data_IF_434722556049
#
_entry.id   IF_434722556049
#
_cell.length_a   1.000
_cell.length_b   1.000
_cell.length_c   1.000
_cell.angle_alpha   90.00
_cell.angle_beta   90.00
_cell.angle_gamma   90.00
#
_symmetry.space_group_name_H-M   'P 1'
#
loop_
_entity.id
_entity.type
_entity.pdbx_description
1 polymer ?
#
# COMPACT_ATOMS: atom_id res chain seq x y z
N UNK A 1 14.49 -13.46 24.77
CA UNK A 1 13.51 -11.88 24.87
C UNK A 1 14.59 -10.57 23.79
N UNK A 2 14.28 -10.16 22.81
CA UNK A 2 14.22 -8.87 22.26
C UNK A 2 13.34 -8.04 22.07
N UNK A 3 14.07 -7.01 22.08
CA UNK A 3 13.39 -5.81 22.24
C UNK A 3 12.12 -5.46 21.28
N UNK A 4 11.03 -4.76 21.30
CA UNK A 4 10.42 -4.55 19.93
C UNK A 4 10.12 -3.31 19.76
N UNK A 5 10.11 -2.61 18.92
CA UNK A 5 10.06 -1.03 18.42
C UNK A 5 8.52 -1.11 17.80
N UNK A 6 7.46 -0.62 18.42
CA UNK A 6 6.08 0.02 17.36
C UNK A 6 6.14 1.22 16.92
N UNK A 7 5.84 1.15 15.64
CA UNK A 7 5.72 2.33 14.88
C UNK A 7 4.26 2.80 14.56
N UNK A 8 4.30 3.93 14.89
CA UNK A 8 2.96 4.43 15.17
C UNK A 8 2.90 5.33 13.81
N UNK A 9 2.41 5.78 12.63
CA UNK A 9 2.16 6.51 11.58
C UNK A 9 0.79 7.21 11.99
N UNK A 10 1.35 8.84 11.99
CA UNK A 10 0.07 9.99 12.63
C UNK A 10 0.20 11.13 11.40
N UNK A 11 -1.35 11.24 11.18
CA UNK A 11 -1.68 12.80 10.28
C UNK A 11 -2.96 13.42 10.96
N UNK A 12 -2.76 14.38 11.67
CA UNK A 12 -3.44 15.23 12.28
C UNK A 12 -4.18 14.15 13.12
N UNK A 13 -3.66 14.00 14.29
CA UNK A 13 -4.14 12.69 15.31
C UNK A 13 -3.89 13.13 16.49
N UNK A 14 -4.02 14.29 16.85
CA UNK A 14 -3.71 15.24 17.93
C UNK A 14 -4.74 14.60 19.36
N UNK A 15 -5.75 13.87 19.04
CA UNK A 15 -6.71 13.43 20.19
C UNK A 15 -6.46 12.20 20.31
N UNK A 16 -5.37 11.60 19.66
CA UNK A 16 -5.59 10.16 19.87
C UNK A 16 -4.08 9.37 20.13
N UNK A 17 -3.06 10.61 20.30
CA UNK A 17 -2.03 10.35 20.60
C UNK A 17 -1.34 9.93 22.00
N UNK A 18 -2.12 10.58 23.44
CA UNK A 18 -1.96 10.17 24.35
C UNK A 18 -2.22 8.83 24.69
N UNK A 19 -3.30 8.86 24.35
CA UNK A 19 -4.48 7.19 25.20
C UNK A 19 -3.52 6.23 23.60
N UNK A 20 -3.38 6.52 22.99
CA UNK A 20 -2.79 5.28 22.14
C UNK A 20 -0.92 4.89 22.78
N UNK A 21 -0.21 5.97 22.98
CA UNK A 21 0.66 5.06 23.76
C UNK A 21 0.76 4.75 24.99
N UNK A 22 -0.02 5.45 25.48
CA UNK A 22 -0.88 5.04 26.86
C UNK A 22 -1.25 3.09 26.81
N UNK A 23 -2.38 3.07 26.26
CA UNK A 23 -2.85 1.81 25.80
C UNK A 23 -1.76 0.82 25.31
N UNK A 24 -1.20 1.27 24.35
CA UNK A 24 0.55 -0.13 24.25
C UNK A 24 0.89 0.33 24.82
N UNK A 25 1.76 1.14 25.69
CA UNK A 25 2.82 0.97 26.40
C UNK A 25 2.51 0.27 28.18
N UNK A 26 1.03 0.12 28.06
CA UNK A 26 0.26 -0.67 29.24
C UNK A 26 -0.05 -2.26 29.06
N UNK A 27 -0.19 -2.49 27.64
CA UNK A 27 -0.11 -3.90 27.31
C UNK A 27 0.94 -4.24 27.41
N UNK A 28 1.76 -3.71 26.71
CA UNK A 28 3.27 -4.23 26.51
C UNK A 28 4.05 -4.42 27.74
N UNK A 29 3.91 -3.46 28.21
CA UNK A 29 4.53 -3.53 29.85
C UNK A 29 4.01 -4.79 30.91
N UNK A 30 2.49 -5.11 30.75
CA UNK A 30 1.98 -5.87 31.19
C UNK A 30 2.03 -7.42 31.12
N UNK A 31 2.51 -7.36 29.51
CA UNK A 31 3.23 -8.64 29.25
C UNK A 31 4.85 -9.17 29.37
N UNK A 32 5.33 -7.94 30.34
CA UNK A 32 6.90 -8.18 30.37
C UNK A 32 7.73 -7.71 28.64
N UNK A 33 7.18 -7.24 27.97
CA UNK A 33 7.69 -7.33 26.67
C UNK A 33 8.76 -5.85 26.81
N UNK A 34 9.97 -5.84 26.58
CA UNK A 34 11.08 -4.50 26.65
C UNK A 34 10.75 -3.70 25.57
N UNK A 35 10.20 -2.87 25.01
CA UNK A 35 9.70 -1.66 24.03
C UNK A 35 9.82 -0.69 23.60
N UNK A 36 9.85 0.18 22.49
CA UNK A 36 9.64 1.50 22.57
C UNK A 36 8.72 2.03 21.64
N UNK A 37 8.02 2.77 21.46
CA UNK A 37 7.11 3.56 20.49
C UNK A 37 7.69 4.59 19.77
N UNK A 38 7.24 4.78 18.56
CA UNK A 38 8.04 5.67 17.40
C UNK A 38 6.97 5.96 16.71
N UNK A 39 6.20 7.37 16.91
CA UNK A 39 5.41 7.65 16.39
C UNK A 39 5.70 8.67 15.22
N UNK A 40 5.81 8.88 14.18
CA UNK A 40 6.10 9.40 12.84
C UNK A 40 4.84 10.29 12.05
N UNK A 41 4.73 11.63 12.73
CA UNK A 41 4.16 12.54 12.65
C UNK A 41 4.43 12.69 10.93
N UNK A 42 3.42 12.44 9.84
CA UNK A 42 3.34 12.82 8.68
C UNK A 42 2.88 14.21 7.92
N UNK A 43 3.91 15.39 8.50
CA UNK A 43 3.98 16.85 8.52
C UNK A 43 2.72 16.88 9.03
N UNK A 44 1.87 16.84 9.96
CA UNK A 44 0.91 17.13 10.92
C UNK A 44 0.96 18.72 10.99
N UNK A 45 -0.58 19.56 11.21
CA UNK A 45 -0.66 20.89 10.93
C UNK A 45 -1.23 21.15 12.51
N UNK A 46 -1.37 20.03 13.19
CA UNK A 46 -1.87 20.21 14.47
C UNK A 46 -1.32 20.08 15.35
N UNK A 47 -1.74 20.41 17.06
CA UNK A 47 -0.67 19.90 17.82
C UNK A 47 -0.04 18.35 18.24
N UNK A 48 -0.25 17.56 17.11
CA UNK A 48 0.58 15.83 16.91
C UNK A 48 1.35 15.95 17.19
N UNK A 49 2.79 16.69 16.86
CA UNK A 49 4.34 16.22 17.11
C UNK A 49 4.19 16.73 18.37
N UNK A 50 3.63 17.89 18.95
CA UNK A 50 4.10 18.47 19.69
C UNK A 50 3.83 17.74 20.83
N UNK A 51 2.43 17.13 21.41
CA UNK A 51 2.19 15.89 22.10
C UNK A 51 3.31 15.16 22.33
N UNK A 52 3.51 14.55 20.48
CA UNK A 52 4.29 13.52 21.26
C UNK A 52 6.14 13.90 21.68
N UNK A 53 6.88 14.86 21.89
CA UNK A 53 7.35 15.94 22.09
C UNK A 53 7.17 15.66 23.58
N UNK A 54 6.07 15.84 24.55
CA UNK A 54 5.94 16.11 25.71
C UNK A 54 5.80 14.85 26.16
N UNK A 55 5.22 13.53 25.60
CA UNK A 55 5.36 12.39 25.98
C UNK A 55 6.77 11.97 25.88
N UNK A 56 7.55 12.04 24.80
CA UNK A 56 8.97 11.42 25.24
C UNK A 56 9.74 12.44 25.95
N UNK A 57 9.46 13.59 26.77
CA UNK A 57 10.33 14.08 27.48
C UNK A 57 9.71 13.29 29.08
N UNK A 58 8.86 12.78 29.07
CA UNK A 58 7.99 12.27 30.29
C UNK A 58 8.62 10.52 30.32
N UNK A 59 8.29 10.26 29.01
CA UNK A 59 9.09 8.89 28.80
C UNK A 59 9.96 8.20 27.68
N UNK A 60 10.97 8.50 28.02
CA UNK A 60 12.28 7.87 27.41
C UNK A 60 12.23 6.26 26.38
N UNK A 61 11.49 5.55 26.83
CA UNK A 61 10.64 4.74 25.63
C UNK A 61 10.12 5.24 24.34
N UNK A 62 9.04 5.99 24.40
CA UNK A 62 8.60 7.04 23.50
C UNK A 62 9.49 8.44 22.39
N UNK A 63 9.57 7.69 21.35
CA UNK A 63 10.28 8.84 20.32
C UNK A 63 8.92 9.52 19.54
N UNK A 64 9.68 10.46 18.67
CA UNK A 64 8.91 11.01 17.74
C UNK A 64 9.79 11.63 16.50
N UNK A 65 8.95 11.55 15.43
CA UNK A 65 9.93 11.92 14.18
C UNK A 65 8.82 12.83 13.19
N UNK A 66 9.17 13.85 13.09
CA UNK A 66 8.30 14.76 12.34
C UNK A 66 8.90 15.03 10.62
N UNK A 67 7.69 15.43 9.93
CA UNK A 67 8.15 15.40 8.45
C UNK A 67 7.87 16.79 7.95
N UNK A 68 8.80 17.04 7.31
CA UNK A 68 9.06 19.04 6.49
C UNK A 68 7.30 19.00 5.78
N UNK A 69 6.53 18.25 5.63
CA UNK A 69 4.93 18.22 4.75
C UNK A 69 4.62 16.80 5.29
N UNK A 70 3.57 16.66 4.40
CA UNK A 70 2.74 15.21 3.88
C UNK A 70 3.20 14.59 2.92
N UNK A 71 3.74 13.54 3.11
CA UNK A 71 4.66 12.60 1.89
C UNK A 71 3.78 11.12 1.57
N UNK A 72 3.03 10.92 2.85
CA UNK A 72 1.73 10.00 3.05
C UNK A 72 1.96 8.66 3.63
N UNK A 73 0.99 7.93 4.39
CA UNK A 73 1.65 6.67 4.96
C UNK A 73 2.53 5.52 5.17
N UNK A 74 2.65 5.15 3.45
CA UNK A 74 3.94 4.46 3.27
C UNK A 74 5.17 4.97 3.39
N UNK A 75 5.50 6.19 3.34
CA UNK A 75 6.31 7.14 3.54
C UNK A 75 6.61 6.79 5.30
N UNK A 76 5.86 7.07 6.02
CA UNK A 76 5.80 7.51 7.32
C UNK A 76 6.01 5.60 7.78
N UNK A 77 5.84 4.79 7.37
CA UNK A 77 5.86 3.24 7.60
C UNK A 77 7.68 3.17 7.27
N UNK A 78 7.66 3.81 6.27
CA UNK A 78 9.46 3.17 6.01
C UNK A 78 10.50 3.90 7.51
N UNK A 79 10.10 5.31 7.01
CA UNK A 79 10.68 6.42 8.11
C UNK A 79 10.87 5.65 9.32
N UNK A 80 9.80 4.91 10.01
CA UNK A 80 9.84 4.28 11.44
C UNK A 80 10.41 2.95 11.39
N UNK A 81 10.80 2.24 10.41
CA UNK A 81 11.55 1.38 9.84
C UNK A 81 13.00 1.81 10.04
N UNK A 82 13.39 2.62 9.00
CA UNK A 82 14.92 2.95 9.11
C UNK A 82 15.46 3.69 10.76
N UNK A 83 14.54 3.94 11.45
CA UNK A 83 14.47 4.78 13.01
C UNK A 83 14.43 3.57 13.50
N UNK A 84 13.60 2.82 13.84
CA UNK A 84 13.53 1.64 14.78
C UNK A 84 14.31 0.55 15.24
N UNK A 85 15.15 0.37 16.35
CA UNK A 85 16.14 0.22 17.25
C UNK A 85 15.97 -1.19 17.63
N UNK A 86 14.59 -1.79 18.16
CA UNK A 86 14.45 -3.02 18.00
C UNK A 86 14.34 -4.46 17.12
N UNK A 87 14.73 -5.39 18.14
CA UNK A 87 14.92 -6.80 17.60
C UNK A 87 13.39 -7.16 16.52
N UNK A 88 12.88 -6.85 16.88
CA UNK A 88 11.31 -6.36 15.92
C UNK A 88 10.83 -5.37 15.72
N UNK A 89 10.12 -5.37 15.36
CA UNK A 89 9.29 -3.85 14.25
C UNK A 89 7.99 -4.16 14.24
N UNK A 90 6.95 -3.62 15.45
CA UNK A 90 5.76 -3.64 14.48
C UNK A 90 4.91 -1.96 14.21
N UNK A 91 3.87 -2.17 13.21
CA UNK A 91 3.06 -1.40 12.77
C UNK A 91 2.17 -0.97 12.98
N UNK A 92 1.45 -0.21 13.69
CA UNK A 92 -0.05 0.22 14.09
C UNK A 92 -0.46 1.28 13.81
N UNK A 93 -1.97 1.16 13.08
CA UNK A 93 -2.61 2.59 13.52
C UNK A 93 -2.62 3.13 14.58
N UNK A 94 -2.74 4.59 14.82
CA UNK A 94 -3.04 5.63 16.04
C UNK A 94 -4.40 5.52 16.13
N UNK A 95 -5.50 5.14 15.64
CA UNK A 95 -6.59 4.93 15.60
C UNK A 95 -7.05 3.88 16.94
N UNK A 96 -6.25 3.00 17.38
CA UNK A 96 -6.68 1.88 18.21
C UNK A 96 -7.57 0.74 17.28
N UNK A 97 -8.22 0.47 16.55
CA UNK A 97 -8.56 -0.21 15.39
C UNK A 97 -7.73 -1.67 15.54
N UNK A 98 -6.58 -1.29 15.54
CA UNK A 98 -6.28 -2.71 15.98
C UNK A 98 -6.13 -2.66 17.30
N UNK A 99 -6.65 -3.63 18.23
CA UNK A 99 -6.51 -4.37 19.90
C UNK A 99 -4.93 -4.23 19.87
N UNK A 100 -4.15 -3.61 21.27
CA UNK A 100 -3.07 -3.51 21.91
C UNK A 100 -2.58 -4.97 22.18
N UNK A 101 -3.34 -6.03 22.59
CA UNK A 101 -3.28 -7.14 22.95
C UNK A 101 -2.90 -7.83 21.62
N UNK A 102 -3.13 -7.77 20.46
CA UNK A 102 -2.58 -8.89 19.20
C UNK A 102 -1.36 -8.22 19.21
N UNK A 103 -0.48 -7.80 19.88
CA UNK A 103 0.42 -6.92 20.01
C UNK A 103 1.43 -7.99 20.54
N UNK A 104 1.21 -8.22 21.52
CA UNK A 104 1.45 -9.24 22.40
C UNK A 104 1.22 -10.73 22.04
N UNK A 105 0.09 -11.13 21.30
CA UNK A 105 0.15 -12.34 19.98
C UNK A 105 1.30 -13.04 19.24
N UNK A 106 1.35 -11.64 18.51
CA UNK A 106 2.18 -11.48 17.37
C UNK A 106 3.79 -11.62 17.67
N UNK A 107 4.04 -10.68 19.07
CA UNK A 107 5.35 -10.95 19.62
C UNK A 107 6.04 -12.25 20.27
N UNK A 108 4.62 -13.38 20.63
CA UNK A 108 4.91 -14.60 20.95
C UNK A 108 5.55 -15.74 19.65
N UNK A 109 4.38 -15.21 18.81
CA UNK A 109 4.93 -16.09 17.31
C UNK A 109 6.32 -15.83 16.76
N UNK A 110 6.50 -14.50 16.74
CA UNK A 110 7.98 -13.85 16.45
C UNK A 110 8.89 -14.69 17.28
N UNK A 111 8.73 -14.94 18.77
CA UNK A 111 9.82 -15.44 19.67
C UNK A 111 9.65 -17.52 19.08
N UNK A 112 8.51 -17.79 18.52
CA UNK A 112 8.40 -19.08 17.64
C UNK A 112 9.14 -19.23 16.52
N UNK A 113 9.93 -18.31 16.21
CA UNK A 113 10.76 -18.18 14.93
C UNK A 113 9.72 -17.55 13.45
N UNK A 114 8.79 -16.98 13.70
CA UNK A 114 7.92 -16.22 12.38
C UNK A 114 9.17 -14.94 12.21
N UNK A 115 8.81 -14.78 10.79
CA UNK A 115 9.86 -13.45 10.91
C UNK A 115 8.97 -12.70 10.40
N UNK A 116 7.82 -13.15 9.70
CA UNK A 116 6.51 -11.91 9.63
C UNK A 116 5.08 -12.29 10.02
N UNK A 117 4.94 -11.73 10.89
CA UNK A 117 3.03 -11.71 11.59
C UNK A 117 2.18 -10.81 11.04
N UNK A 118 1.10 -11.20 10.67
CA UNK A 118 0.30 -10.71 9.52
C UNK A 118 -1.35 -10.65 11.11
N UNK A 119 -1.79 -9.07 11.23
CA UNK A 119 -2.39 -8.80 12.08
C UNK A 119 -4.13 -9.07 10.82
N UNK A 120 -4.98 -9.71 10.84
CA UNK A 120 -5.91 -9.97 10.01
C UNK A 120 -7.23 -9.82 10.76
N UNK A 121 -8.42 -8.84 10.07
CA UNK A 121 -9.44 -8.78 10.44
C UNK A 121 -10.59 -9.79 10.43
N UNK A 122 -10.80 -10.50 11.90
CA UNK A 122 -11.58 -11.47 11.66
C UNK A 122 -13.27 -11.01 11.04
N UNK A 123 -13.52 -9.88 10.72
CA UNK A 123 -15.22 -10.06 10.19
C UNK A 123 -14.88 -8.62 9.42
N UNK A 124 -15.54 -8.40 8.14
CA UNK A 124 -15.64 -7.03 7.89
C UNK A 124 -17.08 -6.58 8.12
N UNK A 125 -17.20 -5.83 7.98
CA UNK A 125 -18.65 -4.72 8.99
C UNK A 125 -19.51 -5.29 7.94
N UNK A 126 -20.71 -5.18 8.08
CA UNK A 126 -22.28 -4.84 7.07
C UNK A 126 -21.83 -3.78 6.19
N UNK A 127 -21.40 -4.15 4.73
CA UNK A 127 -20.99 -3.58 3.35
C UNK A 127 -22.06 -3.15 2.32
N UNK A 128 -22.33 -2.44 1.40
CA UNK A 128 -23.26 -2.33 0.76
C UNK A 128 -22.98 -3.75 -0.60
N UNK A 129 -24.05 -4.25 -0.98
CA UNK A 129 -23.30 -5.52 -1.86
C UNK A 129 -22.93 -5.19 -2.84
N UNK A 130 -23.28 -4.29 -3.62
CA UNK A 130 -22.45 -3.83 -5.03
C UNK A 130 -21.14 -3.38 -4.63
N UNK A 131 -20.91 -2.38 -3.72
CA UNK A 131 -19.85 -2.22 -2.93
C UNK A 131 -18.69 -3.68 -2.71
N UNK A 132 -19.07 -4.65 -2.19
CA UNK A 132 -18.53 -5.76 -1.72
C UNK A 132 -18.33 -6.88 -2.72
N UNK A 133 -18.83 -6.98 -3.66
CA UNK A 133 -19.09 -7.50 -5.19
C UNK A 133 -18.07 -6.26 -6.22
N UNK A 134 -17.92 -5.57 -6.14
CA UNK A 134 -16.84 -4.80 -6.66
C UNK A 134 -15.62 -4.99 -6.02
N UNK A 135 -15.33 -4.84 -4.99
CA UNK A 135 -14.29 -5.28 -4.27
C UNK A 135 -13.61 -6.69 -4.43
N UNK A 136 -14.50 -7.52 -4.46
CA UNK A 136 -13.98 -8.87 -4.49
C UNK A 136 -13.55 -9.15 -6.24
N UNK A 137 -14.45 -8.76 -6.95
CA UNK A 137 -13.28 -8.40 -7.95
C UNK A 137 -12.38 -7.75 -8.27
N UNK A 138 -12.55 -6.77 -7.64
CA UNK A 138 -11.05 -6.27 -7.69
C UNK A 138 -9.97 -6.91 -7.19
N UNK A 139 -10.10 -7.02 -5.90
CA UNK A 139 -9.45 -8.10 -5.33
C UNK A 139 -8.64 -9.27 -5.53
N UNK A 140 -9.93 -9.96 -6.11
CA UNK A 140 -9.36 -11.14 -7.09
C UNK A 140 -8.81 -10.94 -8.23
N UNK A 141 -8.87 -10.11 -8.79
CA UNK A 141 -7.76 -9.90 -10.21
C UNK A 141 -6.42 -9.28 -9.79
N UNK A 142 -6.30 -8.24 -8.57
CA UNK A 142 -5.08 -8.16 -8.19
C UNK A 142 -4.54 -8.91 -7.47
N UNK A 143 -5.11 -9.87 -6.79
CA UNK A 143 -4.50 -10.84 -6.20
C UNK A 143 -3.74 -11.80 -7.39
N UNK A 144 -4.58 -11.91 -8.25
CA UNK A 144 -4.29 -13.40 -9.62
C UNK A 144 -3.25 -12.03 -10.06
N UNK A 145 -2.91 -11.33 -10.40
CA UNK A 145 -1.79 -10.74 -11.08
C UNK A 145 -0.79 -10.48 -10.41
N UNK A 146 -0.66 -10.36 -9.00
CA UNK A 146 0.69 -10.30 -8.26
C UNK A 146 0.75 -11.14 -7.29
N UNK A 147 0.25 -12.44 -7.54
CA UNK A 147 0.46 -14.08 -7.15
C UNK A 147 0.34 -13.88 -5.49
N UNK A 148 -0.27 -12.86 -4.83
CA UNK A 148 -1.04 -12.74 -3.44
C UNK A 148 -2.15 -12.25 -3.32
N UNK A 149 -2.69 -12.94 -1.91
CA UNK A 149 -3.85 -12.99 -1.22
C UNK A 149 -3.85 -11.64 -1.14
N UNK A 150 -3.69 -10.37 -1.01
CA UNK A 150 -4.46 -9.51 -0.53
C UNK A 150 -5.78 -8.86 0.53
N UNK A 151 -6.42 -10.18 0.26
CA UNK A 151 -7.36 -9.97 1.44
C UNK A 151 -6.65 -10.28 2.88
N UNK A 152 -5.91 -11.35 3.07
CA UNK A 152 -4.94 -11.16 3.73
C UNK A 152 -3.70 -10.74 4.40
N UNK A 153 -3.50 -9.35 3.61
CA UNK A 153 -2.27 -8.94 4.20
C UNK A 153 -3.10 -7.40 4.63
N UNK A 154 -2.05 -6.58 5.55
CA UNK A 154 -2.15 -5.61 6.57
C UNK A 154 -1.74 -4.85 6.55
N UNK A 155 -1.33 -3.82 6.71
CA UNK A 155 -0.12 -3.08 7.48
C UNK A 155 -0.25 -2.87 8.65
N UNK A 156 -1.18 -3.69 9.95
CA UNK A 156 -0.51 -4.33 10.87
C UNK A 156 0.05 -5.77 11.02
N UNK A 157 1.42 -5.28 10.97
CA UNK A 157 2.33 -6.23 10.87
C UNK A 157 3.37 -6.13 12.30
N UNK A 158 3.99 -7.62 12.65
CA UNK A 158 5.05 -7.48 13.37
C UNK A 158 6.32 -8.20 12.29
N UNK A 159 7.83 -7.49 12.49
CA UNK A 159 8.38 -7.72 11.57
C UNK A 159 10.09 -8.17 11.90
N UNK A 160 10.82 -9.10 12.01
CA UNK A 160 11.73 -9.17 12.49
C UNK A 160 12.98 -8.57 11.94
N UNK A 161 14.07 -8.22 12.50
CA UNK A 161 15.23 -7.34 12.25
C UNK A 161 15.45 -7.23 11.03
N UNK A 162 15.81 -8.91 10.79
CA UNK A 162 16.34 -9.24 9.39
C UNK A 162 15.47 -8.83 7.77
N UNK A 163 13.93 -8.76 8.15
CA UNK A 163 12.73 -8.15 7.49
C UNK A 163 13.31 -7.10 7.24
N UNK A 164 13.09 -6.08 8.13
CA UNK A 164 13.01 -4.68 7.96
C UNK A 164 14.43 -4.42 7.41
N UNK A 165 15.59 -4.64 7.85
CA UNK A 165 16.76 -4.60 7.01
C UNK A 165 16.49 -4.99 5.47
N UNK A 166 16.00 -5.86 4.82
CA UNK A 166 15.76 -6.16 3.42
C UNK A 166 14.80 -5.54 2.97
N UNK A 167 13.92 -4.97 3.75
CA UNK A 167 12.92 -4.26 3.02
C UNK A 167 13.44 -2.77 2.66
N UNK A 168 14.83 -2.34 3.68
CA UNK A 168 14.88 -1.16 3.61
C UNK A 168 16.42 -1.00 2.22
N UNK A 169 16.66 -1.78 2.23
CA UNK A 169 17.88 -2.20 1.41
C UNK A 169 17.15 -1.89 -0.15
N UNK A 170 16.09 -2.24 -0.54
CA UNK A 170 15.40 -1.78 -1.70
C UNK A 170 15.36 -1.04 -1.98
N UNK A 171 15.68 -0.76 -3.18
CA UNK A 171 15.98 0.90 -4.11
C UNK A 171 14.54 1.10 -4.82
N UNK A 172 13.69 0.54 -4.72
CA UNK A 172 11.81 0.91 -4.87
C UNK A 172 11.89 2.19 -4.03
N UNK A 173 11.29 3.54 -4.95
CA UNK A 173 10.70 4.49 -4.28
C UNK A 173 9.14 4.32 -3.49
N UNK A 174 8.53 4.02 -4.42
CA UNK A 174 6.75 3.59 -4.74
C UNK A 174 7.06 2.71 -3.89
N UNK A 175 6.94 2.74 -2.57
CA UNK A 175 6.84 1.30 -1.76
C UNK A 175 5.20 1.08 -1.60
N UNK A 176 4.80 0.45 -1.37
CA UNK A 176 3.76 -0.40 -0.80
C UNK A 176 4.32 -1.75 -0.02
N UNK A 177 4.46 -1.17 1.38
CA UNK A 177 4.62 -1.80 2.17
C UNK A 177 4.21 -3.42 2.71
N UNK A 178 2.64 -3.19 2.29
CA UNK A 178 2.02 -4.97 2.44
C UNK A 178 2.39 -5.99 1.33
N UNK A 179 2.55 -5.25 0.22
CA UNK A 179 2.85 -6.20 -1.09
C UNK A 179 4.62 -6.39 -0.84
N UNK A 180 5.80 -5.15 -0.25
CA UNK A 180 6.99 -5.40 -0.40
C UNK A 180 7.30 -6.48 0.61
N UNK A 181 6.53 -6.56 1.69
CA UNK A 181 6.17 -7.58 2.65
C UNK A 181 6.36 -9.05 2.92
N UNK A 182 5.56 -9.31 1.79
CA UNK A 182 5.06 -10.25 1.36
C UNK A 182 5.68 -10.62 0.44
N UNK A 183 6.47 -9.86 -0.96
CA UNK A 183 7.56 -10.22 -1.83
C UNK A 183 8.88 -10.43 -1.52
N UNK A 184 8.98 -10.14 -0.21
CA UNK A 184 10.62 -10.82 0.49
C UNK A 184 10.60 -12.16 0.59
N UNK A 185 9.78 -12.81 0.78
CA UNK A 185 8.98 -13.96 0.90
C UNK A 185 9.85 -14.96 2.48
N UNK A 186 9.72 -14.15 3.23
CA UNK A 186 10.46 -14.48 4.76
C UNK A 186 8.58 -15.71 5.11
N UNK A 187 9.50 -16.28 6.82
CA UNK A 187 8.69 -17.38 7.01
C UNK A 187 7.44 -16.70 7.74
N UNK A 188 6.48 -16.38 7.19
CA UNK A 188 5.12 -15.79 7.71
C UNK A 188 3.82 -16.39 8.22
N UNK A 189 3.22 -15.87 9.34
CA UNK A 189 1.88 -16.31 10.24
C UNK A 189 0.81 -15.12 10.40
N UNK A 190 0.01 -15.81 10.63
CA UNK A 190 -1.12 -14.40 10.78
C UNK A 190 -1.80 -14.75 12.20
N UNK A 191 -1.95 -13.44 12.89
CA UNK A 191 -2.86 -13.22 13.83
C UNK A 191 -4.49 -13.16 13.61
N UNK A 192 -5.54 -13.24 13.86
CA UNK A 192 -6.82 -13.17 13.46
C UNK A 192 -7.67 -11.97 14.89
N UNK A 193 -8.10 -11.10 14.25
CA UNK A 193 -8.64 -10.14 15.77
C UNK A 193 -9.56 -9.31 15.29
N UNK A 194 -11.02 -9.19 16.47
CA UNK A 194 -11.71 -8.43 15.77
C UNK A 194 -11.31 -6.60 16.12
N UNK A 195 -12.30 -6.70 15.26
CA UNK A 195 -12.26 -4.42 14.71
C UNK A 195 -12.77 -3.83 15.91
N UNK A 196 -12.00 -3.08 17.00
CA UNK A 196 -12.94 -2.19 17.52
C UNK A 196 -13.49 -1.36 17.13
N UNK A 197 -14.88 -0.71 17.69
CA UNK A 197 -15.42 0.20 16.59
C UNK A 197 -14.68 1.24 16.54
N UNK A 198 -15.27 1.94 15.72
CA UNK A 198 -14.12 3.41 15.27
C UNK A 198 -14.37 4.11 16.68
N UNK A 199 -14.43 5.45 17.41
CA UNK A 199 -14.42 6.09 18.54
C UNK A 199 -14.78 7.60 17.60
N UNK A 200 -14.34 7.52 16.82
CA UNK A 200 -14.29 9.17 15.73
C UNK A 200 -13.90 8.73 14.27
N UNK A 201 -14.34 9.44 13.48
CA UNK A 201 -13.70 9.31 11.61
C UNK A 201 -15.04 9.04 11.11
N UNK A 202 -15.15 9.59 9.60
CA UNK A 202 -15.98 9.11 8.58
C UNK A 202 -15.08 8.18 7.89
N UNK A 203 -15.12 7.48 6.73
CA UNK A 203 -13.94 6.96 5.64
C UNK A 203 -14.05 8.28 4.57
N UNK A 204 -12.87 8.87 4.58
CA UNK A 204 -12.70 9.76 3.69
C UNK A 204 -12.57 9.13 2.04
N UNK A 205 -12.74 7.75 1.53
CA UNK A 205 -12.16 7.64 0.47
C UNK A 205 -13.30 7.54 -0.66
N UNK A 206 -13.03 8.24 -1.66
CA UNK A 206 -14.26 8.23 -2.78
C UNK A 206 -13.75 7.55 -3.63
N UNK A 207 -15.01 6.75 -4.73
CA UNK A 207 -14.64 5.89 -5.74
C UNK A 207 -13.28 6.49 -6.68
N UNK A 208 -13.35 7.28 -7.28
CA UNK A 208 -12.03 8.01 -7.80
C UNK A 208 -11.14 7.61 -7.09
N UNK A 209 -10.83 7.78 -6.08
CA UNK A 209 -9.80 7.63 -4.94
C UNK A 209 -9.41 5.97 -4.72
N UNK A 210 -10.34 5.28 -5.05
CA UNK A 210 -9.69 3.85 -4.60
C UNK A 210 -9.59 3.42 -6.52
N UNK A 211 -10.43 3.66 -7.68
CA UNK A 211 -9.33 3.65 -8.57
C UNK A 211 -8.58 3.89 -9.20
N UNK A 212 -7.73 5.17 -8.54
CA UNK A 212 -6.52 5.60 -8.87
C UNK A 212 -5.80 4.69 -7.66
N UNK A 213 -5.76 4.32 -6.89
CA UNK A 213 -5.09 3.68 -5.53
C UNK A 213 -4.68 2.06 -6.26
N UNK A 214 -6.18 2.04 -6.79
CA UNK A 214 -5.90 0.37 -7.48
C UNK A 214 -4.89 0.38 -8.93
N UNK A 215 -4.92 1.77 -9.71
CA UNK A 215 -4.10 1.22 -10.79
C UNK A 215 -2.67 2.01 -10.40
N UNK A 216 -2.56 2.81 -9.38
CA UNK A 216 -1.07 3.04 -9.00
C UNK A 216 -0.49 1.64 -8.58
N UNK A 217 -1.27 1.13 -7.45
CA UNK A 217 -1.21 -0.74 -7.02
C UNK A 217 -0.50 -1.12 -8.06
N UNK A 218 -1.18 -1.27 -9.14
CA UNK A 218 -1.43 -2.31 -9.75
C UNK A 218 0.16 -2.35 -10.91
N UNK A 219 0.28 -1.33 -11.24
CA UNK A 219 1.21 -0.65 -12.24
C UNK A 219 2.60 -0.82 -11.96
N UNK A 220 2.81 -0.50 -10.27
CA UNK A 220 3.67 -1.02 -9.79
C UNK A 220 4.32 -2.30 -9.46
N UNK A 221 3.42 -3.46 -9.55
CA UNK A 221 3.60 -4.94 -8.88
C UNK A 221 3.38 -5.40 -10.43
N UNK A 222 3.15 -5.31 -11.57
CA UNK A 222 2.92 -6.16 -12.49
C UNK A 222 2.79 -5.55 -14.18
N UNK A 223 3.39 -5.87 -15.04
CA UNK A 223 3.37 -5.37 -16.29
C UNK A 223 2.05 -5.77 -16.75
N UNK A 224 0.95 -6.82 -16.68
CA UNK A 224 0.22 -7.48 -17.11
C UNK A 224 -0.62 -5.87 -17.87
N UNK A 225 -0.84 -4.49 -17.69
CA UNK A 225 -1.45 -3.81 -18.02
C UNK A 225 -1.15 -3.55 -19.64
N UNK A 226 1.04 -3.65 -19.58
CA UNK A 226 1.29 -3.62 -21.35
C UNK A 226 1.35 -4.91 -21.58
N UNK A 227 1.39 -6.10 -21.18
CA UNK A 227 0.90 -7.26 -21.97
C UNK A 227 -0.40 -7.18 -22.35
N UNK A 228 -1.62 -6.85 -22.20
CA UNK A 228 -2.63 -6.47 -22.29
C UNK A 228 -2.93 -5.92 -23.45
N UNK A 229 -2.48 -4.62 -23.78
CA UNK A 229 -2.02 -3.87 -24.57
C UNK A 229 -1.49 -4.32 -26.16
N UNK A 230 -0.16 -5.29 -25.46
CA UNK A 230 0.49 -5.82 -26.54
C UNK A 230 -0.70 -7.08 -27.07
N UNK A 231 -1.76 -7.59 -26.50
CA UNK A 231 -2.26 -8.95 -27.07
C UNK A 231 -3.30 -7.84 -27.81
N UNK A 232 -3.55 -6.82 -27.24
CA UNK A 232 -4.72 -6.08 -27.81
C UNK A 232 -4.02 -5.45 -29.21
N UNK A 233 -3.33 -5.19 -29.89
CA UNK A 233 -2.49 -4.76 -30.73
C UNK A 233 -2.31 -5.89 -31.96
N UNK A 234 -2.13 -7.57 -31.17
CA UNK A 234 -1.74 -8.48 -31.83
C UNK A 234 -3.22 -9.01 -32.84
N UNK A 235 -4.59 -8.83 -31.71
CA UNK A 235 -5.88 -9.43 -31.83
C UNK A 235 -6.45 -8.17 -33.19
N UNK A 236 -5.74 -6.43 -33.12
CA UNK A 236 -6.43 -5.77 -34.19
C UNK A 236 -5.22 -6.03 -35.16
N UNK A 237 -4.18 -6.80 -35.30
CA UNK A 237 -3.55 -6.85 -36.84
C UNK A 237 -3.88 -8.06 -37.14
N UNK A 238 -4.62 -8.90 -36.58
CA UNK A 238 -5.05 -10.27 -37.41
C UNK A 238 -6.36 -9.36 -37.77
N UNK A 239 -7.44 -9.12 -37.30
CA UNK A 239 -9.02 -8.54 -37.34
C UNK A 239 -8.65 -7.41 -38.88
N UNK A 240 -7.49 -6.77 -38.95
CA UNK A 240 -7.20 -5.88 -39.91
C UNK A 240 -6.50 -6.55 -40.91
N UNK A 241 -5.67 -7.79 -41.00
CA UNK A 241 -5.18 -8.51 -42.02
C UNK A 241 -6.67 -8.99 -42.69
N UNK A 242 -7.54 -9.86 -42.12
CA UNK A 242 -8.76 -10.54 -42.05
C UNK A 242 -9.99 -9.37 -42.97
N UNK A 243 -9.74 -8.55 -43.00
CA UNK A 243 -10.46 -7.39 -43.50
C UNK A 243 -9.99 -6.80 -44.97
N UNK A 244 -8.45 -6.52 -44.76
CA UNK A 244 -7.58 -6.64 -46.06
C UNK A 244 -7.85 -7.59 -47.03
N UNK A 245 -8.11 -8.76 -46.27
CA UNK A 245 -8.16 -9.77 -47.36
C UNK A 245 -9.57 -10.11 -47.99
N UNK A 246 -10.63 -9.65 -47.37
CA UNK A 246 -11.93 -9.89 -47.79
C UNK A 246 -12.19 -8.30 -48.49
N UNK A 247 -11.18 -7.47 -48.56
CA UNK A 247 -11.62 -5.99 -49.41
C UNK A 247 -11.11 -6.03 -50.28
N UNK A 248 -10.09 -6.38 -50.47
CA UNK A 248 -8.92 -7.02 -51.92
C UNK A 248 -9.52 -8.06 -52.85
N UNK A 249 -10.54 -9.33 -52.34
CA UNK A 249 -11.54 -10.19 -53.00
C UNK A 249 -12.43 -9.63 -53.43
N UNK A 250 -13.17 -8.25 -52.50
CA UNK A 250 -14.57 -8.02 -53.12
C UNK A 250 -14.29 -7.04 -54.46
N UNK A 251 -12.72 -6.36 -54.34
CA UNK A 251 -12.52 -5.77 -55.13
C UNK A 251 -12.07 -6.08 -56.55
N UNK A 252 -11.55 -7.39 -56.35
CA UNK A 252 -11.36 -8.36 -57.41
C UNK A 252 -12.84 -8.77 -58.03
N UNK A 253 -13.42 -8.97 -57.60
CA UNK A 253 -15.32 -9.75 -57.65
C UNK A 253 -16.13 -8.40 -58.28
N UNK A 254 -15.20 -7.51 -58.03
CA UNK A 254 -16.27 -6.15 -59.05
C UNK A 254 -17.43 -5.41 -58.09
N UNK A 255 -17.35 -6.35 -56.88
CA UNK A 255 -18.14 -5.84 -55.72
C UNK A 255 -17.86 -4.32 -55.20
N UNK A 256 -18.28 -2.74 -55.82
CA UNK A 256 -17.59 -1.92 -54.88
C UNK A 256 -18.12 -2.05 -53.53
N UNK A 257 -17.57 -1.70 -52.13
CA UNK A 257 -18.13 -1.37 -51.06
C UNK A 257 -18.25 -0.27 -51.01
N UNK A 258 -20.03 0.47 -50.39
CA UNK A 258 -20.00 1.64 -50.18
C UNK A 258 -19.88 1.46 -48.69
N UNK A 259 -18.27 2.21 -48.41
CA UNK A 259 -17.53 1.28 -46.92
C UNK A 259 -17.19 2.82 -46.40
N UNK A 260 -17.53 4.17 -46.52
CA UNK A 260 -17.14 5.30 -45.79
C UNK A 260 -17.60 5.52 -44.48
N UNK A 261 -18.45 5.03 -44.10
CA UNK A 261 -19.33 4.94 -42.98
C UNK A 261 -18.05 3.75 -41.53
N UNK A 262 -17.99 2.74 -42.36
CA UNK A 262 -17.32 1.75 -42.40
C UNK A 262 -15.80 2.64 -41.79
N UNK A 263 -15.08 2.93 -42.95
CA UNK A 263 -13.57 3.47 -42.49
C UNK A 263 -13.34 4.87 -41.24
N UNK A 264 -14.30 5.26 -41.47
CA UNK A 264 -14.80 6.20 -40.29
C UNK A 264 -14.95 5.85 -38.82
N UNK A 265 -15.51 4.68 -38.52
CA UNK A 265 -15.62 3.77 -37.27
C UNK A 265 -14.25 2.83 -36.95
N UNK A 266 -14.12 2.05 -38.19
CA UNK A 266 -12.21 1.42 -38.22
C UNK A 266 -11.71 1.96 -37.08
N UNK A 267 -11.17 3.62 -38.17
CA UNK A 267 -10.61 4.65 -37.98
C UNK A 267 -10.66 5.18 -36.35
N UNK A 268 -11.53 6.03 -36.03
CA UNK A 268 -11.89 5.86 -34.50
C UNK A 268 -12.02 4.85 -33.22
N UNK A 269 -11.63 3.46 -33.88
CA UNK A 269 -11.40 2.02 -33.08
C UNK A 269 -10.30 1.93 -32.60
N UNK A 270 -9.24 2.17 -34.30
CA UNK A 270 -7.95 2.24 -34.00
C UNK A 270 -7.15 3.26 -33.37
N UNK A 271 -7.71 4.28 -33.50
CA UNK A 271 -7.25 5.79 -33.05
C UNK A 271 -7.63 5.61 -31.59
N UNK A 272 -9.14 5.07 -30.83
CA UNK A 272 -8.58 5.20 -29.29
C UNK A 272 -8.37 4.09 -29.04
N UNK A 273 -7.83 2.90 -29.63
CA UNK A 273 -6.64 1.78 -29.18
C UNK A 273 -5.37 2.45 -28.87
N UNK A 274 -4.82 3.18 -29.57
CA UNK A 274 -3.58 3.72 -30.01
C UNK A 274 -3.83 4.97 -28.75
N UNK A 275 -4.35 5.60 -28.75
CA UNK A 275 -4.49 6.44 -26.91
C UNK A 275 -4.37 6.11 -26.07
N UNK A 276 -5.07 4.74 -26.07
CA UNK A 276 -5.28 4.15 -24.65
C UNK A 276 -3.69 3.51 -24.27
N UNK A 277 -3.37 2.96 -25.54
CA UNK A 277 -2.12 2.13 -25.26
C UNK A 277 -0.74 3.43 -24.80
N UNK A 278 -1.22 4.18 -25.34
CA UNK A 278 -0.36 5.83 -25.06
C UNK A 278 -0.37 5.84 -23.88
N UNK A 279 -1.72 6.36 -23.35
CA UNK A 279 -1.50 6.53 -22.21
C UNK A 279 -1.48 5.37 -21.18
N UNK A 280 -1.47 4.18 -21.30
CA UNK A 280 -0.73 2.82 -20.40
C UNK A 280 0.69 3.00 -20.17
N UNK A 281 1.80 3.14 -21.90
CA UNK A 281 3.11 3.47 -21.77
C UNK A 281 3.51 4.84 -20.40
N UNK A 282 2.96 6.13 -20.84
CA UNK A 282 2.93 7.09 -20.52
C UNK A 282 2.64 7.28 -18.76
N UNK A 283 2.02 6.22 -18.59
CA UNK A 283 2.13 5.80 -17.15
C UNK A 283 2.81 5.17 -16.54
N UNK A 284 3.44 3.98 -17.26
CA UNK A 284 5.05 3.33 -16.46
C UNK A 284 6.34 4.13 -17.13
N UNK A 285 6.15 5.08 -18.11
CA UNK A 285 7.03 5.91 -18.53
C UNK A 285 7.31 7.02 -16.90
N UNK A 286 5.77 7.77 -16.85
CA UNK A 286 5.86 8.46 -15.53
C UNK A 286 6.70 7.67 -14.49
N UNK A 287 6.46 6.26 -13.97
CA UNK A 287 6.82 6.06 -12.84
C UNK A 287 8.54 5.50 -12.93
N UNK A 288 9.01 5.02 -14.37
CA UNK A 288 10.58 5.23 -14.51
C UNK A 288 11.33 6.41 -14.09
N UNK A 289 10.21 7.66 -14.41
CA UNK A 289 10.92 8.74 -14.35
C UNK A 289 11.36 9.20 -12.58
N UNK A 290 9.92 8.59 -12.17
CA UNK A 290 9.87 9.22 -10.70
C UNK A 290 11.25 8.55 -10.18
N UNK A 291 11.36 7.04 -10.40
CA UNK A 291 13.05 6.68 -10.07
C UNK A 291 13.82 7.04 -10.56
N UNK A 292 13.75 7.71 -11.66
CA UNK A 292 14.81 7.76 -11.91
C UNK A 292 15.44 8.70 -11.52
N UNK A 293 14.47 9.81 -10.79
CA UNK A 293 14.82 10.91 -10.56
C UNK A 293 15.04 11.54 -9.22
N UNK A 294 15.47 10.31 -8.31
CA UNK A 294 15.92 10.10 -6.86
C UNK A 294 15.62 10.64 -5.97
N UNK A 295 14.32 11.25 -5.50
CA UNK A 295 14.15 12.10 -4.61
C UNK A 295 13.95 11.33 -3.48
N UNK A 296 14.28 11.47 -2.13
CA UNK A 296 14.05 10.75 -1.10
C UNK A 296 12.49 11.02 -0.57
N UNK A 297 12.24 9.64 -0.13
CA UNK A 297 11.03 9.08 0.23
C UNK A 297 10.10 10.05 1.07
N UNK A 298 11.00 10.30 2.15
CA UNK A 298 10.59 11.76 3.32
C UNK A 298 11.68 12.32 3.58
N UNK A 299 11.09 14.02 4.01
CA UNK A 299 12.44 14.53 4.75
C UNK A 299 12.02 14.57 5.59
N UNK A 300 12.80 14.64 7.12
CA UNK A 300 12.55 14.53 7.83
C UNK A 300 12.85 16.24 9.06
N UNK A 301 12.32 16.74 9.70
CA UNK A 301 11.86 18.41 9.92
C UNK A 301 12.45 18.55 11.41
N UNK A 302 11.74 17.51 12.31
CA UNK A 302 12.20 17.54 13.86
C UNK A 302 12.38 16.01 14.11
N UNK A 303 13.32 15.54 15.12
CA UNK A 303 13.15 14.56 15.92
C UNK A 303 12.78 14.94 17.50
N UNK A 304 12.31 13.75 17.80
CA UNK A 304 12.84 13.77 19.79
C UNK A 304 13.71 13.70 20.17
N UNK A 305 14.74 12.76 19.74
CA UNK A 305 15.84 12.40 20.03
C UNK A 305 17.27 13.49 19.67
N UNK A 306 17.37 14.76 18.95
CA UNK A 306 18.41 15.77 18.61
C UNK A 306 18.22 16.37 20.47
N UNK A 307 19.27 15.81 20.88
CA UNK A 307 20.07 17.34 21.60
C UNK A 307 21.34 17.54 21.18
#
# INVERSE_FOLDING_TARGET
>A
MGKLTVIIPSFNEEDNIENTAKTIGETLQGAGIEYDLLFVSDGSTDQTFDIVEKLSKADKRIGGIQFSRNFGKEAAIFAGLDYATGDCVAVIDCDLQHPAATLVEMYKLWEEGYEVVEGIKSKRGKENPFYKLFCAIFYGIMSSLMKMDLNKTSDFKLLDRKVVEALLDLPERNTFFRALSFWAGFKSTSVTFDVAERKAGKSKWSFSGLVAYAISNTTSFTTAPLKAVFVLGVLLMIFSVALGVETLVNYFIGIAADGFTTVILLLLIIGGCIMISLGIMGHYLARIYEEVKGRPRYIVSKTTNEE
#
